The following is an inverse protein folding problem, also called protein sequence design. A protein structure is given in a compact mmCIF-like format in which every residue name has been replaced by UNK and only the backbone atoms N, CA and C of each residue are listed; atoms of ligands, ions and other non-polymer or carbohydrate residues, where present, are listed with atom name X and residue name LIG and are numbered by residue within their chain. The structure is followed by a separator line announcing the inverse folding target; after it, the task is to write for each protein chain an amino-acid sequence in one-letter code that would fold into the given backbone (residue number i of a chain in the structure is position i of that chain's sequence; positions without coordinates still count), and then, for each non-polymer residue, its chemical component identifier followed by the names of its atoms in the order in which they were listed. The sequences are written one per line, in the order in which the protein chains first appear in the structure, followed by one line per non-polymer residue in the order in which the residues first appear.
data_IF_642299109035
#
_entry.id   IF_642299109035
#
_cell.length_a   1.000
_cell.length_b   1.000
_cell.length_c   1.000
_cell.angle_alpha   90.00
_cell.angle_beta   90.00
_cell.angle_gamma   90.00
#
_symmetry.space_group_name_H-M   'P 1'
#
loop_
_entity.id
_entity.type
_entity.pdbx_description
1 polymer ?
#
# COMPACT_ATOMS: atom_id res chain seq x y z
N UNK A 1 14.66 -13.08 -1.67
CA UNK A 1 15.22 -13.16 -2.70
C UNK A 1 15.32 -14.85 -3.09
N UNK A 2 15.83 -15.12 -4.03
CA UNK A 2 16.35 -16.61 -3.92
C UNK A 2 17.65 -16.73 -4.76
N UNK A 3 18.30 -17.07 -4.70
CA UNK A 3 20.18 -17.55 -5.16
C UNK A 3 20.36 -19.05 -5.28
N UNK A 4 20.33 -19.60 -6.79
CA UNK A 4 20.36 -20.81 -6.56
C UNK A 4 19.28 -21.39 -7.11
N UNK A 5 19.18 -22.27 -7.44
CA UNK A 5 18.39 -23.71 -8.14
C UNK A 5 18.21 -24.45 -8.82
N UNK A 6 17.99 -25.54 -9.27
CA UNK A 6 18.47 -26.69 -10.63
C UNK A 6 17.30 -26.06 -11.76
N UNK A 7 16.26 -25.16 -11.21
CA UNK A 7 15.92 -24.34 -13.08
C UNK A 7 15.10 -22.98 -12.27
N UNK A 8 14.84 -22.02 -13.04
CA UNK A 8 13.96 -20.93 -13.36
C UNK A 8 12.27 -21.19 -12.61
N UNK A 9 11.92 -21.97 -13.03
CA UNK A 9 10.42 -22.92 -12.05
C UNK A 9 11.07 -22.65 -10.69
N UNK A 10 11.78 -23.76 -10.30
CA UNK A 10 12.28 -24.08 -8.64
C UNK A 10 12.25 -22.73 -7.82
N UNK A 11 12.96 -22.17 -8.74
CA UNK A 11 14.00 -20.49 -8.02
C UNK A 11 12.91 -19.71 -7.76
N UNK A 12 11.19 -19.40 -8.94
CA UNK A 12 10.07 -18.42 -8.68
C UNK A 12 8.99 -18.87 -7.12
N UNK A 13 8.83 -20.86 -7.52
CA UNK A 13 8.37 -21.18 -6.12
C UNK A 13 9.15 -20.65 -5.31
N UNK A 14 10.51 -21.09 -5.05
CA UNK A 14 10.81 -20.42 -3.67
C UNK A 14 10.58 -19.13 -3.68
N UNK A 15 11.00 -18.13 -4.52
CA UNK A 15 10.85 -16.59 -4.12
C UNK A 15 8.83 -16.34 -3.27
N UNK A 16 8.10 -17.41 -4.07
CA UNK A 16 6.84 -17.31 -3.81
C UNK A 16 6.50 -18.03 -2.17
N UNK A 17 7.71 -19.18 -1.99
CA UNK A 17 7.48 -19.63 -0.68
C UNK A 17 8.12 -18.48 0.83
N UNK A 18 8.99 -18.41 -0.21
CA UNK A 18 9.64 -17.24 0.95
C UNK A 18 9.05 -15.88 1.56
N UNK A 19 8.18 -15.10 0.84
CA UNK A 19 7.36 -13.87 0.75
C UNK A 19 6.36 -14.60 1.64
N UNK A 20 5.84 -16.00 1.77
CA UNK A 20 5.12 -16.32 2.94
C UNK A 20 5.29 -17.00 4.01
N UNK A 21 6.55 -16.23 4.34
CA UNK A 21 7.63 -17.01 5.44
C UNK A 21 7.55 -18.76 5.81
N UNK A 22 7.25 -19.17 5.00
CA UNK A 22 7.14 -20.75 4.73
C UNK A 22 8.17 -21.34 4.75
N UNK A 23 9.87 -20.68 4.72
CA UNK A 23 11.35 -20.97 4.99
C UNK A 23 11.73 -20.23 6.03
N UNK A 24 10.73 -19.86 7.23
CA UNK A 24 11.60 -19.40 8.33
C UNK A 24 12.58 -20.03 9.23
N UNK A 25 12.01 -21.72 9.15
CA UNK A 25 12.57 -22.59 10.03
C UNK A 25 13.83 -23.38 8.94
N UNK A 26 14.23 -22.77 8.07
CA UNK A 26 15.22 -23.61 7.23
C UNK A 26 16.68 -22.97 8.04
N UNK A 27 17.62 -23.77 7.88
CA UNK A 27 19.00 -23.94 8.96
C UNK A 27 19.15 -22.27 8.34
N UNK A 28 20.37 -22.11 8.89
CA UNK A 28 21.00 -20.64 8.67
C UNK A 28 22.78 -20.78 7.86
N UNK A 29 22.74 -21.81 7.66
CA UNK A 29 23.96 -22.00 7.24
C UNK A 29 23.91 -22.88 6.08
N UNK A 30 24.79 -23.65 5.11
CA UNK A 30 25.07 -24.42 4.36
C UNK A 30 25.64 -25.52 4.76
N UNK A 31 26.22 -26.64 3.97
CA UNK A 31 26.85 -27.76 4.49
C UNK A 31 27.88 -27.97 3.17
N UNK A 32 28.78 -29.08 3.45
CA UNK A 32 29.06 -29.60 1.81
C UNK A 32 28.76 -30.16 1.16
N UNK A 33 27.18 -30.79 1.47
CA UNK A 33 26.47 -31.59 0.25
C UNK A 33 25.18 -30.39 0.10
N UNK A 34 25.48 -29.05 -0.08
CA UNK A 34 24.78 -28.27 -0.59
C UNK A 34 23.35 -27.72 -0.70
N UNK A 35 23.44 -28.15 1.02
CA UNK A 35 21.94 -27.90 1.82
C UNK A 35 21.24 -26.16 1.63
N UNK A 36 20.23 -26.22 1.21
CA UNK A 36 19.40 -24.82 1.37
C UNK A 36 19.66 -24.47 2.85
N UNK A 37 19.88 -23.09 2.93
CA UNK A 37 19.70 -22.37 4.04
C UNK A 37 19.13 -20.80 3.79
N UNK A 38 18.35 -20.15 4.66
CA UNK A 38 18.17 -19.10 4.62
C UNK A 38 19.79 -18.34 5.39
N UNK A 39 19.92 -17.34 4.32
CA UNK A 39 20.93 -16.45 4.75
C UNK A 39 20.99 -15.17 5.58
N UNK A 40 20.39 -15.06 6.53
CA UNK A 40 19.95 -14.24 8.09
C UNK A 40 21.14 -13.32 7.77
N UNK A 41 22.67 -13.41 7.27
CA UNK A 41 23.34 -12.45 7.53
C UNK A 41 23.03 -11.32 6.29
N UNK A 42 23.08 -12.16 5.40
CA UNK A 42 22.72 -11.36 3.77
C UNK A 42 21.26 -10.88 3.96
N UNK A 43 20.18 -11.03 4.78
CA UNK A 43 18.81 -10.39 5.09
C UNK A 43 19.26 -9.14 5.64
N UNK A 44 19.62 -8.95 6.57
CA UNK A 44 19.95 -8.23 7.27
C UNK A 44 20.58 -7.24 6.67
N UNK A 45 21.87 -7.30 5.86
CA UNK A 45 23.08 -6.28 5.18
C UNK A 45 22.08 -5.47 4.48
N UNK A 46 21.11 -6.64 3.75
CA UNK A 46 19.86 -5.86 2.73
C UNK A 46 19.39 -5.10 2.92
N UNK A 47 18.40 -5.42 4.05
CA UNK A 47 17.62 -4.24 4.69
C UNK A 47 17.97 -3.09 5.31
N UNK A 48 19.37 -3.29 6.17
CA UNK A 48 20.32 -2.17 6.42
C UNK A 48 20.67 -0.76 4.94
N UNK A 49 20.83 -1.76 3.83
CA UNK A 49 21.16 -0.71 2.97
C UNK A 49 19.88 -0.24 2.50
N UNK A 50 18.25 -1.13 2.44
CA UNK A 50 17.35 -0.30 1.48
C UNK A 50 16.94 0.68 2.63
N UNK A 51 17.32 0.47 3.97
CA UNK A 51 17.07 1.63 4.88
C UNK A 51 17.81 3.30 4.09
N UNK A 52 18.98 2.95 4.47
CA UNK A 52 19.54 3.67 3.85
C UNK A 52 19.47 5.06 3.07
N UNK A 53 18.83 4.32 1.52
CA UNK A 53 18.62 5.24 0.59
C UNK A 53 17.49 5.92 0.80
N UNK A 54 16.90 6.09 2.09
CA UNK A 54 15.91 7.13 2.48
C UNK A 54 14.71 7.84 2.23
N UNK A 55 14.03 6.80 1.00
CA UNK A 55 12.80 6.69 0.42
C UNK A 55 11.94 5.66 0.76
N UNK A 56 10.39 5.89 1.41
CA UNK A 56 9.86 5.17 1.78
C UNK A 56 9.18 4.33 0.39
N UNK A 57 8.46 2.97 1.00
CA UNK A 57 7.98 2.64 0.23
C UNK A 57 6.27 3.38 -0.56
N UNK A 58 5.80 4.24 0.96
CA UNK A 58 4.85 5.08 0.90
C UNK A 58 5.18 6.79 1.04
N UNK A 59 4.06 7.35 0.74
CA UNK A 59 4.35 8.47 0.34
C UNK A 59 4.44 9.40 1.88
N UNK A 60 5.96 9.89 2.06
CA UNK A 60 6.52 10.29 3.27
C UNK A 60 7.07 9.46 4.10
N UNK A 61 7.16 8.49 4.02
CA UNK A 61 7.85 7.06 4.65
C UNK A 61 9.02 7.20 4.40
N UNK A 62 10.09 6.73 5.29
CA UNK A 62 11.39 6.71 5.29
C UNK A 62 11.68 5.00 4.85
N UNK A 63 11.17 4.15 5.04
CA UNK A 63 11.16 2.57 4.98
C UNK A 63 11.00 2.21 3.36
N UNK A 64 12.09 1.95 3.01
CA UNK A 64 11.38 1.13 1.47
C UNK A 64 10.88 -0.73 1.50
N UNK A 65 11.64 -1.01 2.47
CA UNK A 65 11.38 -2.30 2.89
C UNK A 65 10.96 -2.47 4.49
N UNK A 66 10.38 -3.46 4.67
CA UNK A 66 10.39 -4.10 6.45
C UNK A 66 10.84 -4.72 6.92
N UNK A 67 10.88 -5.90 5.71
CA UNK A 67 11.40 -7.13 6.32
C UNK A 67 12.11 -8.04 4.62
N UNK A 68 12.74 -8.86 4.85
CA UNK A 68 14.00 -9.59 3.52
C UNK A 68 13.89 -10.70 3.83
N UNK A 69 13.70 -11.54 3.03
CA UNK A 69 13.64 -13.08 3.01
C UNK A 69 15.16 -13.56 1.82
N UNK A 70 15.76 -14.13 2.20
CA UNK A 70 17.30 -14.74 1.51
C UNK A 70 17.42 -15.73 1.24
N UNK A 71 16.65 -16.76 0.80
CA UNK A 71 17.15 -17.93 0.45
C UNK A 71 17.99 -18.54 -0.27
N UNK A 72 19.30 -19.59 -0.10
CA UNK A 72 19.91 -20.07 -1.09
C UNK A 72 19.82 -21.24 -1.03
N UNK A 73 19.69 -21.74 -2.38
CA UNK A 73 19.46 -22.97 -2.82
C UNK A 73 20.70 -23.82 -3.52
N UNK A 74 20.91 -25.10 -3.06
CA UNK A 74 21.54 -25.73 -4.08
C UNK A 74 21.65 -25.18 -6.22
N UNK A 75 22.66 -25.38 -6.91
CA UNK A 75 22.86 -25.12 -7.85
C UNK A 75 23.66 -25.84 -9.51
N UNK A 76 23.24 -26.17 -9.88
CA UNK A 76 23.93 -26.73 -11.14
C UNK A 76 25.40 -25.29 -11.53
N UNK A 77 26.40 -25.96 -11.41
CA UNK A 77 27.50 -25.74 -11.37
C UNK A 77 27.98 -24.32 -12.86
N UNK A 78 27.42 -24.95 -13.90
CA UNK A 78 27.27 -23.74 -15.09
C UNK A 78 26.02 -22.92 -15.18
N UNK A 79 25.25 -22.86 -13.94
CA UNK A 79 24.28 -21.86 -13.85
C UNK A 79 23.46 -21.72 -12.55
N UNK A 80 23.27 -20.10 -12.76
CA UNK A 80 22.95 -19.67 -10.92
C UNK A 80 21.40 -18.75 -11.67
N UNK A 81 20.82 -19.52 -11.41
CA UNK A 81 19.23 -18.38 -10.94
C UNK A 81 19.04 -17.71 -10.05
N UNK A 82 18.73 -16.67 -10.35
CA UNK A 82 18.43 -15.66 -9.21
C UNK A 82 16.98 -15.05 -9.19
N UNK A 83 16.29 -14.70 -8.24
CA UNK A 83 14.98 -14.62 -8.25
C UNK A 83 14.93 -13.34 -7.24
N UNK A 84 13.84 -12.52 -7.87
CA UNK A 84 13.70 -11.51 -6.43
C UNK A 84 11.82 -11.45 -6.72
N UNK A 85 11.16 -11.36 -6.10
CA UNK A 85 9.80 -11.11 -5.29
C UNK A 85 9.70 -9.83 -4.25
N UNK A 86 9.04 -9.16 -4.62
CA UNK A 86 8.24 -7.40 -3.73
C UNK A 86 6.87 -8.15 -3.64
N UNK A 87 6.47 -7.69 -2.06
CA UNK A 87 5.17 -8.15 -1.87
C UNK A 87 5.25 -6.60 -0.84
N UNK A 88 3.77 -6.77 -0.74
CA UNK A 88 3.36 -5.62 -0.10
C UNK A 88 3.40 -5.64 1.86
N UNK A 89 3.37 -4.52 2.33
CA UNK A 89 3.35 -4.89 4.09
C UNK A 89 2.14 -5.50 4.47
N UNK A 90 0.67 -5.61 3.88
CA UNK A 90 -0.22 -6.29 3.60
C UNK A 90 -0.02 -7.57 3.78
N UNK A 91 0.05 -8.27 4.88
CA UNK A 91 0.13 -9.78 5.20
C UNK A 91 -1.13 -10.02 4.52
N UNK A 92 -1.18 -10.76 3.65
CA UNK A 92 -2.67 -11.81 2.66
C UNK A 92 -2.40 -13.11 3.26
N UNK A 93 -1.79 -13.66 3.66
CA UNK A 93 -1.51 -15.43 3.32
C UNK A 93 -2.01 -15.68 4.73
N UNK A 94 -2.11 -17.19 4.83
CA UNK A 94 -2.70 -18.13 5.68
C UNK A 94 -2.20 -19.14 5.50
N UNK A 95 -1.26 -19.84 6.26
CA UNK A 95 -0.71 -21.31 5.93
C UNK A 95 -2.09 -22.26 7.25
N UNK A 96 -1.86 -23.30 6.51
CA UNK A 96 -2.97 -24.30 6.68
C UNK A 96 -2.17 -25.92 6.91
N UNK A 97 -2.38 -26.87 7.59
CA UNK A 97 -1.80 -28.03 7.18
C UNK A 97 -3.39 -28.82 7.12
N UNK A 98 -3.08 -30.00 5.79
CA UNK A 98 -4.25 -30.65 5.64
C UNK A 98 -3.86 -31.74 5.55
N UNK A 99 -4.28 -33.48 6.57
CA UNK A 99 -3.96 -34.38 6.50
C UNK A 99 -5.12 -35.54 6.98
N UNK A 100 -4.57 -36.72 7.01
CA UNK A 100 -5.67 -37.67 7.32
C UNK A 100 -6.41 -37.34 8.86
N UNK A 101 -5.85 -36.65 9.35
CA UNK A 101 -6.78 -36.31 10.92
C UNK A 101 -7.63 -34.85 11.21
N UNK A 102 -7.32 -33.99 10.04
CA UNK A 102 -8.20 -32.73 9.61
C UNK A 102 -7.43 -31.60 8.89
N UNK A 103 -7.84 -30.61 9.44
CA UNK A 103 -7.57 -29.54 8.41
C UNK A 103 -7.19 -28.59 9.34
N UNK A 104 -5.80 -27.99 9.91
CA UNK A 104 -5.88 -26.99 11.10
C UNK A 104 -5.40 -25.37 9.97
N UNK A 105 -5.79 -24.17 10.54
CA UNK A 105 -5.92 -23.45 10.07
C UNK A 105 -4.74 -22.40 11.16
N UNK A 106 -3.48 -21.93 10.34
CA UNK A 106 -2.94 -20.96 11.11
C UNK A 106 -4.14 -19.38 12.16
N UNK A 107 -3.84 -19.96 13.74
CA UNK A 107 -4.17 -18.71 14.27
C UNK A 107 -3.93 -17.22 13.94
N UNK A 108 -4.99 -16.47 13.69
CA UNK A 108 -4.71 -15.08 13.64
C UNK A 108 -4.82 -14.29 15.04
N UNK A 109 -4.02 -13.13 15.12
CA UNK A 109 -3.88 -12.85 16.37
C UNK A 109 -5.30 -11.86 16.23
N UNK A 110 -5.93 -12.16 17.49
CA UNK A 110 -7.60 -11.13 17.54
C UNK A 110 -7.44 -10.15 18.23
N UNK A 111 -6.76 -9.36 18.39
CA UNK A 111 -6.58 -8.47 19.30
C UNK A 111 -4.96 -7.58 18.38
N UNK A 112 -4.66 -7.57 17.15
CA UNK A 112 -3.37 -6.77 16.92
C UNK A 112 -3.25 -5.53 17.57
N UNK A 113 -4.26 -4.88 17.71
CA UNK A 113 -3.69 -3.11 18.49
C UNK A 113 -3.17 -3.75 19.58
N UNK A 114 -3.22 -4.74 20.59
CA UNK A 114 -2.24 -4.52 21.39
C UNK A 114 -0.66 -4.47 21.42
N UNK A 115 -0.24 -4.87 19.87
CA UNK A 115 1.03 -4.82 19.41
C UNK A 115 1.95 -3.80 19.49
N UNK A 116 0.63 -2.64 19.11
CA UNK A 116 1.34 -0.84 18.61
C UNK A 116 1.94 -0.64 19.96
N UNK A 117 3.00 -0.37 20.25
CA UNK A 117 3.39 0.18 21.66
C UNK A 117 3.05 1.67 21.94
N UNK A 118 3.02 1.84 23.03
CA UNK A 118 1.90 2.97 23.60
C UNK A 118 2.90 4.20 23.30
N UNK A 119 4.09 4.68 22.74
CA UNK A 119 5.00 5.42 21.62
C UNK A 119 4.11 5.76 21.28
N UNK A 120 3.93 5.01 20.32
CA UNK A 120 2.97 4.86 18.97
C UNK A 120 1.59 5.70 18.60
N UNK A 121 0.99 4.90 19.92
CA UNK A 121 -0.45 5.17 20.22
C UNK A 121 -0.60 6.69 20.63
N UNK A 122 0.74 7.21 21.41
CA UNK A 122 0.34 8.78 22.09
C UNK A 122 1.46 9.63 21.12
N UNK A 123 2.10 9.25 19.84
CA UNK A 123 2.66 10.14 18.61
C UNK A 123 1.88 10.71 17.78
N UNK A 124 0.52 9.76 17.73
CA UNK A 124 -1.01 10.86 17.09
C UNK A 124 -1.40 12.46 17.96
N UNK A 125 -0.48 12.77 18.53
CA UNK A 125 -0.93 14.16 19.78
C UNK A 125 -0.45 15.40 19.46
N UNK A 126 0.41 15.16 17.92
CA UNK A 126 1.13 16.62 17.74
C UNK A 126 -0.28 17.30 17.09
N UNK A 127 0.29 18.73 16.73
CA UNK A 127 -0.56 19.67 16.45
C UNK A 127 -1.30 18.87 14.74
N UNK A 128 -2.53 18.59 14.67
CA UNK A 128 -3.29 18.29 13.92
C UNK A 128 -4.16 19.53 13.66
N UNK A 129 -4.56 20.09 12.16
CA UNK A 129 -5.51 21.06 11.81
C UNK A 129 -6.87 20.23 11.42
N UNK A 130 -8.22 20.64 12.47
CA UNK A 130 -9.45 19.91 11.77
C UNK A 130 -9.90 21.05 10.66
N UNK A 131 -10.28 19.83 9.63
CA UNK A 131 -11.05 20.26 8.18
C UNK A 131 -12.24 19.81 8.34
N UNK A 132 -13.45 20.35 8.52
CA UNK A 132 -14.60 19.93 8.33
C UNK A 132 -14.92 19.74 6.71
N UNK A 133 -15.19 18.65 6.07
CA UNK A 133 -15.88 18.47 4.62
C UNK A 133 -17.04 18.63 4.64
N UNK A 134 -17.97 18.75 5.38
CA UNK A 134 -19.40 18.95 4.99
C UNK A 134 -19.66 20.59 4.74
N UNK A 135 -18.97 21.70 4.55
CA UNK A 135 -18.64 22.63 4.43
C UNK A 135 -18.48 22.59 2.39
N UNK A 136 -19.19 23.55 1.84
CA UNK A 136 -19.04 24.10 0.15
C UNK A 136 -17.39 23.61 0.01
N UNK A 137 -17.21 22.94 -1.04
CA UNK A 137 -15.87 22.87 -1.45
C UNK A 137 -14.87 23.86 -1.71
N UNK A 138 -15.54 24.76 -2.31
CA UNK A 138 -14.86 25.86 -2.39
C UNK A 138 -14.32 26.81 -1.10
N UNK A 139 -15.04 26.41 0.03
CA UNK A 139 -14.53 26.77 1.17
C UNK A 139 -13.68 25.77 1.77
N UNK A 140 -13.58 24.66 1.61
CA UNK A 140 -12.43 23.39 1.83
C UNK A 140 -10.92 23.93 1.20
N UNK A 141 -11.47 24.07 -0.35
CA UNK A 141 -10.03 24.30 -0.94
C UNK A 141 -9.37 25.35 -0.44
N UNK A 142 -10.17 26.54 0.07
CA UNK A 142 -9.72 27.22 0.77
C UNK A 142 -9.11 28.08 1.74
N UNK A 143 -10.02 27.19 2.23
CA UNK A 143 -8.76 26.96 3.99
C UNK A 143 -7.44 25.95 3.80
N UNK A 144 -7.71 24.44 2.80
CA UNK A 144 -6.54 23.80 2.72
C UNK A 144 -5.45 24.76 2.17
N UNK A 145 -5.46 25.74 1.64
CA UNK A 145 -4.34 26.81 0.93
C UNK A 145 -3.75 27.67 1.64
N UNK A 146 -4.52 27.61 3.31
CA UNK A 146 -3.85 28.27 4.39
C UNK A 146 -2.33 27.70 4.80
N UNK A 147 -2.20 26.12 4.60
CA UNK A 147 -1.37 25.50 5.16
C UNK A 147 -0.34 24.97 4.62
N UNK A 148 1.16 24.89 5.27
CA UNK A 148 2.22 24.56 4.14
C UNK A 148 2.28 22.68 4.16
N UNK A 149 2.28 22.24 2.91
CA UNK A 149 2.71 20.84 2.33
C UNK A 149 3.44 20.47 3.88
N UNK A 150 2.84 18.89 4.09
CA UNK A 150 3.00 18.15 5.14
C UNK A 150 2.78 18.65 6.07
N UNK A 151 1.61 19.18 6.51
CA UNK A 151 0.55 19.54 7.51
C UNK A 151 -0.16 18.34 8.03
N UNK A 152 -0.43 17.73 8.94
CA UNK A 152 -1.39 16.75 9.41
C UNK A 152 -2.49 17.40 9.89
N UNK A 153 -3.55 16.85 9.05
CA UNK A 153 -4.99 17.13 8.96
C UNK A 153 -5.93 16.17 9.10
N UNK A 154 -6.52 16.15 10.43
CA UNK A 154 -8.19 15.56 10.42
C UNK A 154 -9.37 15.74 10.12
N UNK A 155 -9.31 14.94 9.16
CA UNK A 155 -10.88 15.31 8.26
C UNK A 155 -12.05 14.95 9.28
N UNK A 156 -12.62 15.57 8.60
CA UNK A 156 -14.13 15.03 9.58
C UNK A 156 -15.47 15.44 8.53
N UNK A 157 -16.13 14.32 8.28
CA UNK A 157 -17.21 14.80 7.01
C UNK A 157 -17.33 13.49 6.37
N UNK A 158 -18.39 13.71 5.02
CA UNK A 158 -18.22 13.10 4.28
C UNK A 158 -17.13 13.42 3.20
N UNK A 159 -17.08 11.85 2.61
CA UNK A 159 -15.73 11.19 1.69
C UNK A 159 -16.26 10.19 0.99
N UNK A 160 -16.16 10.41 -0.75
CA UNK A 160 -16.23 8.92 -1.71
C UNK A 160 -15.10 8.39 -2.01
N UNK A 161 -15.49 7.07 -1.84
CA UNK A 161 -14.58 6.25 -1.52
C UNK A 161 -14.39 5.57 -3.14
N UNK A 162 -13.52 5.71 -4.00
CA UNK A 162 -13.95 5.21 -4.90
C UNK A 162 -12.26 4.87 -5.90
N UNK A 163 -12.14 4.24 -6.70
CA UNK A 163 -10.86 3.94 -7.32
C UNK A 163 -11.14 3.23 -8.90
N UNK A 164 -10.18 2.12 -9.51
CA UNK A 164 -10.60 1.99 -10.52
C UNK A 164 -11.55 1.79 -11.21
N UNK A 165 -12.20 1.09 -11.12
CA UNK A 165 -13.54 0.69 -11.60
C UNK A 165 -14.63 2.01 -11.75
N UNK A 166 -14.39 2.89 -10.44
CA UNK A 166 -15.15 4.02 -9.93
C UNK A 166 -14.67 5.18 -11.38
N UNK A 167 -13.28 5.36 -11.04
CA UNK A 167 -12.65 6.42 -11.79
C UNK A 167 -13.48 5.94 -13.86
N UNK A 168 -12.85 4.91 -14.16
CA UNK A 168 -13.50 4.02 -15.68
C UNK A 168 -15.01 4.36 -15.76
N UNK A 169 -16.19 4.04 -14.74
CA UNK A 169 -17.61 4.63 -15.22
C UNK A 169 -17.70 5.64 -14.95
N UNK A 170 -16.65 6.98 -14.44
CA UNK A 170 -17.13 8.44 -14.28
C UNK A 170 -16.74 8.62 -15.65
N UNK A 171 -15.56 8.18 -16.22
CA UNK A 171 -14.90 8.79 -17.30
C UNK A 171 -15.86 8.41 -18.60
N UNK A 172 -16.13 7.11 -18.59
CA UNK A 172 -17.46 6.20 -19.75
C UNK A 172 -18.31 7.67 -19.68
N UNK A 173 -18.87 8.08 -18.17
CA UNK A 173 -19.89 9.29 -18.39
C UNK A 173 -19.90 10.30 -19.04
N UNK A 174 -18.82 10.78 -18.70
CA UNK A 174 -18.14 11.93 -19.98
C UNK A 174 -17.92 11.80 -21.11
N UNK A 175 -17.44 10.40 -21.34
CA UNK A 175 -17.19 10.14 -23.20
C UNK A 175 -18.01 10.05 -23.76
N UNK A 176 -19.55 10.19 -23.15
CA UNK A 176 -21.10 9.75 -23.49
C UNK A 176 -21.65 11.48 -23.30
N UNK A 177 -20.58 12.31 -23.15
CA UNK A 177 -21.23 14.05 -23.21
C UNK A 177 -22.18 14.16 -22.01
N UNK A 178 -22.61 13.20 -20.87
CA UNK A 178 -22.94 13.21 -19.56
C UNK A 178 -22.12 14.13 -18.42
N UNK A 179 -22.34 14.80 -17.35
CA UNK A 179 -21.74 15.88 -16.34
C UNK A 179 -21.18 14.48 -15.62
N UNK A 180 -20.15 15.06 -14.80
CA UNK A 180 -19.76 14.54 -13.70
C UNK A 180 -21.32 14.34 -12.33
N UNK A 181 -21.50 13.51 -11.48
CA UNK A 181 -22.17 13.45 -10.55
C UNK A 181 -22.23 14.65 -9.98
N UNK A 182 -23.29 15.02 -9.20
CA UNK A 182 -23.00 16.37 -8.37
C UNK A 182 -21.71 15.99 -7.24
N UNK A 183 -22.83 14.84 -6.68
CA UNK A 183 -21.23 14.22 -5.04
C UNK A 183 -19.82 13.98 -5.24
N UNK A 184 -19.41 13.74 -7.07
CA UNK A 184 -18.47 14.08 -7.14
C UNK A 184 -17.22 15.30 -7.09
N UNK A 185 -18.20 16.08 -7.06
CA UNK A 185 -17.88 17.75 -7.35
C UNK A 185 -17.81 18.47 -5.93
N UNK A 186 -19.27 17.90 -4.93
CA UNK A 186 -19.06 18.18 -3.98
C UNK A 186 -18.32 17.74 -2.52
N UNK A 187 -17.61 16.45 -2.89
CA UNK A 187 -16.88 15.61 -2.06
C UNK A 187 -15.74 15.32 -2.43
N UNK A 188 -14.55 15.29 -1.39
CA UNK A 188 -13.24 14.46 -1.48
C UNK A 188 -13.56 13.16 -2.03
N UNK A 189 -12.64 12.86 -2.78
CA UNK A 189 -12.97 11.52 -3.04
C UNK A 189 -11.46 10.63 -2.57
N UNK A 190 -11.68 9.17 -1.85
CA UNK A 190 -10.77 8.24 -1.32
C UNK A 190 -9.83 7.47 -2.22
N UNK A 191 -9.54 7.29 -2.59
CA UNK A 191 -8.81 6.12 -3.31
C UNK A 191 -8.75 4.79 -2.55
N UNK A 192 -9.34 4.13 -2.05
CA UNK A 192 -9.79 3.19 -1.20
C UNK A 192 -10.85 2.16 -1.81
N UNK A 193 -10.71 0.67 -1.31
CA UNK A 193 -12.02 -0.48 -1.58
C UNK A 193 -12.18 -0.75 -0.23
N UNK A 194 -12.91 -0.51 0.86
CA UNK A 194 -13.71 -1.78 1.52
C UNK A 194 -13.74 -3.19 1.69
N UNK A 195 -12.91 -3.90 2.64
CA UNK A 195 -12.88 -4.93 2.92
C UNK A 195 -14.55 -5.22 2.98
N UNK A 196 -15.41 -6.26 2.72
CA UNK A 196 -16.62 -6.72 3.35
C UNK A 196 -16.85 -6.55 4.77
N UNK A 197 -17.83 -5.67 4.93
CA UNK A 197 -18.16 -5.22 6.82
C UNK A 197 -18.39 -6.62 7.40
N UNK A 198 -18.02 -6.54 8.37
CA UNK A 198 -18.09 -7.78 9.64
C UNK A 198 -19.69 -7.35 10.19
N UNK A 199 -20.01 -8.39 11.07
CA UNK A 199 -21.58 -8.05 11.26
C UNK A 199 -21.19 -7.18 12.87
N UNK A 200 -22.17 -6.08 12.84
CA UNK A 200 -22.53 -4.91 13.80
C UNK A 200 -21.30 -3.82 13.47
N UNK A 201 -20.71 -3.86 12.35
CA UNK A 201 -19.37 -3.05 12.38
C UNK A 201 -20.39 -1.92 10.93
N UNK A 202 -19.98 -0.56 11.18
CA UNK A 202 -20.49 0.55 9.85
C UNK A 202 -19.71 0.10 8.53
N UNK A 203 -18.27 -0.52 8.83
CA UNK A 203 -18.16 -0.58 7.29
C UNK A 203 -16.74 -1.54 7.58
N UNK A 204 -16.13 -2.39 6.55
CA UNK A 204 -15.20 -3.25 6.42
C UNK A 204 -13.82 -2.59 6.33
N UNK A 205 -12.54 -2.85 7.19
CA UNK A 205 -11.40 -2.29 6.76
C UNK A 205 -11.09 -1.46 5.67
N UNK A 206 -10.90 -0.14 5.73
CA UNK A 206 -10.46 0.33 4.71
C UNK A 206 -9.50 1.38 5.10
N UNK A 207 -8.34 0.93 3.33
CA UNK A 207 -6.79 1.82 3.17
C UNK A 207 -6.56 2.41 1.70
N UNK A 208 -5.90 3.57 2.09
CA UNK A 208 -5.66 3.90 0.83
C UNK A 208 -5.09 3.13 -0.42
N UNK A 209 -5.35 2.96 -1.61
CA UNK A 209 -4.93 2.50 -2.33
C UNK A 209 -3.80 3.31 -3.16
N UNK A 210 -2.56 2.86 -3.71
CA UNK A 210 -1.57 3.56 -4.43
C UNK A 210 -2.66 4.59 -6.09
N UNK A 211 -1.68 5.59 -5.23
CA UNK A 211 -2.60 7.04 -6.40
C UNK A 211 -2.36 7.11 -7.73
N UNK A 212 -1.11 6.53 -8.15
CA UNK A 212 -0.90 6.79 -9.79
C UNK A 212 -1.25 6.27 -10.67
N UNK A 213 -2.25 5.08 -9.97
CA UNK A 213 -3.61 4.21 -11.22
C UNK A 213 -4.16 5.18 -12.03
N UNK A 214 -5.02 5.99 -10.89
CA UNK A 214 -6.12 7.14 -10.92
C UNK A 214 -5.59 8.65 -11.72
N UNK A 215 -4.13 9.19 -12.13
CA UNK A 215 -3.25 10.16 -12.65
C UNK A 215 -4.00 10.54 -14.10
N UNK A 216 -4.42 9.45 -14.47
CA UNK A 216 -4.91 9.84 -15.83
C UNK A 216 -5.95 10.41 -16.02
N UNK A 217 -7.05 10.09 -14.96
CA UNK A 217 -8.47 10.57 -14.79
C UNK A 217 -8.42 12.48 -14.29
N UNK A 218 -7.23 12.76 -13.43
CA UNK A 218 -7.32 13.94 -12.50
C UNK A 218 -7.47 15.04 -13.38
N UNK A 219 -6.67 15.46 -14.61
CA UNK A 219 -6.93 16.77 -15.01
C UNK A 219 -8.30 16.45 -15.82
N UNK A 220 -8.78 15.34 -16.48
CA UNK A 220 -9.99 15.61 -17.02
C UNK A 220 -10.67 15.74 -15.76
N UNK A 221 -11.22 15.06 -15.12
CA UNK A 221 -12.03 15.21 -13.73
C UNK A 221 -12.36 16.46 -13.02
N UNK A 222 -10.66 17.59 -12.46
CA UNK A 222 -10.76 18.41 -12.42
C UNK A 222 -11.05 19.69 -12.96
N UNK A 223 -11.22 19.49 -14.32
CA UNK A 223 -11.66 20.53 -15.67
C UNK A 223 -13.31 20.09 -15.48
N UNK A 224 -13.80 19.65 -15.18
CA UNK A 224 -15.31 19.20 -14.98
C UNK A 224 -15.68 19.46 -13.16
N UNK A 225 -14.58 19.86 -12.37
CA UNK A 225 -14.86 20.63 -11.21
C UNK A 225 -14.86 19.11 -10.11
N UNK A 226 -14.89 18.17 -10.37
CA UNK A 226 -15.00 17.05 -9.98
C UNK A 226 -13.24 16.50 -9.04
N UNK A 227 -13.06 15.73 -7.88
CA UNK A 227 -12.03 14.84 -7.86
C UNK A 227 -10.83 16.09 -6.79
N UNK A 228 -11.44 17.21 -6.96
CA UNK A 228 -10.57 18.26 -6.66
C UNK A 228 -9.94 18.12 -5.26
N UNK A 229 -10.33 17.02 -4.30
CA UNK A 229 -9.52 16.91 -3.27
C UNK A 229 -9.43 15.40 -3.07
N UNK A 230 -8.45 14.95 -3.41
CA UNK A 230 -8.08 13.51 -3.39
C UNK A 230 -7.26 12.94 -2.33
N UNK A 231 -7.61 12.10 -1.42
CA UNK A 231 -7.09 11.13 -0.72
C UNK A 231 -6.06 9.44 -1.20
N UNK A 232 -5.26 9.46 -0.96
CA UNK A 232 -4.74 7.70 -1.45
C UNK A 232 -3.02 8.20 -0.41
N UNK A 233 -2.48 7.18 -0.97
CA UNK A 233 -0.82 6.69 -1.15
C UNK A 233 -0.28 6.76 -2.11
N UNK A 234 1.03 6.93 -2.09
CA UNK A 234 2.38 7.24 -3.03
C UNK A 234 2.25 8.12 -4.01
N UNK A 235 3.15 8.29 -4.47
CA UNK A 235 3.65 9.65 -5.16
C UNK A 235 2.77 9.41 -6.77
N UNK A 236 2.78 10.79 -7.12
CA UNK A 236 1.63 11.66 -8.44
C UNK A 236 2.53 11.84 -9.31
N UNK A 237 2.25 11.47 -10.86
CA UNK A 237 3.06 12.01 -12.12
C UNK A 237 2.60 13.68 -12.02
N UNK A 238 3.71 13.88 -12.91
CA UNK A 238 4.12 15.55 -13.08
C UNK A 238 2.20 16.31 -13.69
N UNK A 239 1.50 15.43 -14.30
CA UNK A 239 0.24 15.68 -14.62
C UNK A 239 -0.68 15.90 -13.62
N UNK A 240 -0.33 15.67 -12.59
CA UNK A 240 -1.58 15.65 -11.71
C UNK A 240 -1.15 16.98 -11.03
N UNK A 241 0.16 16.78 -10.63
CA UNK A 241 0.59 18.61 -10.14
C UNK A 241 0.17 19.62 -10.96
N UNK A 242 0.37 19.46 -12.57
CA UNK A 242 -0.01 20.48 -13.11
C UNK A 242 -1.67 20.75 -12.85
N UNK A 243 -2.38 19.62 -13.68
CA UNK A 243 -3.85 19.77 -12.80
C UNK A 243 -4.11 20.32 -11.66
N UNK A 244 -3.27 19.98 -10.25
CA UNK A 244 -3.81 20.53 -9.35
C UNK A 244 -3.52 22.18 -8.96
N UNK A 245 -2.03 22.38 -9.78
CA UNK A 245 -1.98 23.89 -9.67
C UNK A 245 -2.51 24.63 -10.63
N UNK A 246 -3.36 24.32 -11.96
CA UNK A 246 -4.18 24.70 -13.23
C UNK A 246 -5.62 24.69 -12.27
N UNK A 247 -6.32 23.70 -11.73
CA UNK A 247 -7.74 24.01 -11.32
C UNK A 247 -7.66 24.05 -9.71
N UNK A 248 -6.41 24.65 -8.82
CA UNK A 248 -6.71 24.56 -7.60
C UNK A 248 -7.11 23.42 -6.52
N UNK A 249 -6.57 22.31 -7.02
CA UNK A 249 -6.44 20.62 -6.30
C UNK A 249 -6.00 20.60 -5.43
N UNK A 250 -6.10 19.25 -4.75
CA UNK A 250 -4.90 18.78 -3.43
C UNK A 250 -4.94 17.22 -3.84
N UNK A 251 -3.79 17.05 -3.40
CA UNK A 251 -3.41 15.58 -3.03
C UNK A 251 -3.12 15.29 -1.45
N UNK A 252 -3.96 15.04 -0.67
CA UNK A 252 -3.32 14.54 0.67
C UNK A 252 -2.98 12.69 0.85
N UNK A 253 -1.88 12.81 1.22
CA UNK A 253 -1.33 11.49 1.80
C UNK A 253 -2.09 10.91 2.64
N UNK A 254 -2.09 9.79 2.74
CA UNK A 254 -2.75 9.02 4.08
C UNK A 254 -2.07 7.56 4.43
#
# INVERSE_FOLDING_TARGET
FVIGGTSAEKNLLTVKLASTHFYDNLPTTGNEFGRAFRDVELEKLVLEEAHKIGLGAQFGGKYLAHDIRIIRLPRHGASCPVGLGVSCSADRNIKCKINKEGIWIEKLDSNPGELIPEELRKAGEGDVVKIDLNQPMADILKELTKYPVSTRLSLNGTIIVGRDIAHAKLKERLDRGEDLPQYIKDHPIYYAGPAKTPQGMACGSMGPTTAGRMDPYVDLFQSHGGSMIMLAKGNRSQQVTDACQKYGGFYLGS
#
